data_IF_944291033096
#
_entry.id   IF_944291033096
#
_cell.length_a   1.000
_cell.length_b   1.000
_cell.length_c   1.000
_cell.angle_alpha   90.00
_cell.angle_beta   90.00
_cell.angle_gamma   90.00
#
_symmetry.space_group_name_H-M   'P 1'
#
loop_
_entity.id
_entity.type
_entity.pdbx_description
1 polymer ?
#
# COMPACT_ATOMS: atom_id res chain seq x y z
N UNK A 1 16.77 4.76 21.20
CA UNK A 1 16.23 5.25 20.24
C UNK A 1 16.81 6.72 20.31
N UNK A 2 17.38 7.09 19.41
CA UNK A 2 17.65 8.64 19.65
C UNK A 2 16.44 9.54 19.24
N UNK A 3 16.00 9.82 19.97
CA UNK A 3 14.28 10.84 20.04
C UNK A 3 14.87 12.19 19.55
N UNK A 4 13.75 11.92 18.60
CA UNK A 4 13.96 13.69 17.82
C UNK A 4 15.14 13.33 16.20
N UNK A 5 15.33 12.21 15.69
CA UNK A 5 15.74 12.19 14.63
C UNK A 5 15.04 11.47 13.60
N UNK A 6 14.53 11.81 12.62
CA UNK A 6 13.34 11.51 11.81
C UNK A 6 14.05 10.63 10.40
N UNK A 7 13.64 9.38 10.05
CA UNK A 7 14.17 8.74 8.69
C UNK A 7 13.05 8.45 7.87
N UNK A 8 12.86 8.63 6.32
CA UNK A 8 11.99 7.66 5.42
C UNK A 8 12.65 6.30 5.36
N UNK A 9 10.71 5.81 5.64
CA UNK A 9 10.98 4.19 5.53
C UNK A 9 10.12 3.37 4.86
N UNK A 10 10.99 2.65 3.60
CA UNK A 10 9.51 2.01 2.76
C UNK A 10 9.83 0.43 2.94
N UNK A 11 8.74 0.41 3.45
CA UNK A 11 8.41 -1.04 3.53
C UNK A 11 8.20 -2.04 2.56
N UNK A 12 8.92 -3.06 2.54
CA UNK A 12 8.65 -4.29 1.89
C UNK A 12 8.23 -5.81 2.13
N UNK A 13 7.50 -6.51 1.05
CA UNK A 13 7.20 -7.98 1.26
C UNK A 13 7.53 -8.76 0.72
N UNK A 14 8.51 -9.72 0.52
CA UNK A 14 9.29 -10.57 -0.62
C UNK A 14 9.06 -11.96 -0.52
N UNK A 15 8.17 -12.41 -1.62
CA UNK A 15 7.58 -13.95 -1.90
C UNK A 15 9.06 -14.50 -1.41
N UNK A 16 9.00 -15.66 -0.28
CA UNK A 16 10.09 -16.80 -0.53
C UNK A 16 9.94 -17.99 -1.48
N UNK A 17 8.75 -18.05 -1.93
CA UNK A 17 7.43 -19.28 -2.88
C UNK A 17 8.22 -18.78 -4.48
N UNK A 18 8.74 -18.18 -4.87
CA UNK A 18 9.33 -17.67 -5.87
C UNK A 18 7.80 -16.89 -6.63
N UNK A 19 8.11 -16.27 -7.98
CA UNK A 19 7.30 -15.50 -8.75
C UNK A 19 6.83 -16.36 -9.74
N UNK A 20 5.63 -16.69 -9.91
CA UNK A 20 5.28 -17.51 -11.41
C UNK A 20 3.73 -16.53 -11.60
N UNK A 21 4.05 -16.31 -13.15
CA UNK A 21 2.90 -15.41 -13.79
C UNK A 21 2.12 -16.72 -14.96
N UNK A 22 0.79 -16.29 -15.12
CA UNK A 22 0.29 -16.82 -16.23
C UNK A 22 -0.38 -15.93 -17.50
N UNK A 23 -0.81 -16.08 -18.30
CA UNK A 23 -1.23 -15.53 -19.45
C UNK A 23 -2.78 -15.21 -18.77
N UNK A 24 -3.41 -14.28 -20.05
CA UNK A 24 -4.76 -13.58 -19.72
C UNK A 24 -5.53 -14.91 -19.98
N UNK A 25 -5.36 -15.47 -21.13
CA UNK A 25 -6.10 -17.14 -21.41
C UNK A 25 -6.18 -18.01 -20.41
N UNK A 26 -5.18 -18.45 -19.54
CA UNK A 26 -5.00 -19.07 -19.03
C UNK A 26 -5.78 -18.61 -17.14
N UNK A 27 -5.76 -17.19 -16.90
CA UNK A 27 -6.41 -16.43 -15.69
C UNK A 27 -7.88 -16.30 -15.90
N UNK A 28 -8.34 -16.37 -17.02
CA UNK A 28 -9.95 -16.30 -17.63
C UNK A 28 -10.55 -17.71 -17.74
N UNK A 29 -9.47 -19.13 -17.95
CA UNK A 29 -9.82 -20.51 -17.34
C UNK A 29 -10.25 -20.69 -16.29
N UNK A 30 -8.94 -19.81 -15.44
CA UNK A 30 -9.00 -20.60 -14.17
C UNK A 30 -10.46 -19.73 -13.21
N UNK A 31 -10.95 -18.47 -13.61
CA UNK A 31 -11.44 -17.64 -13.07
C UNK A 31 -12.94 -18.31 -13.42
N UNK A 32 -13.11 -18.88 -14.57
CA UNK A 32 -14.19 -19.60 -14.67
C UNK A 32 -14.80 -20.25 -13.89
N UNK A 33 -13.57 -21.54 -13.60
CA UNK A 33 -13.81 -22.44 -12.71
C UNK A 33 -13.64 -22.52 -11.35
N UNK A 34 -12.95 -21.61 -10.41
CA UNK A 34 -12.48 -21.56 -9.35
C UNK A 34 -12.17 -19.81 -9.18
N UNK A 35 -12.78 -18.82 -9.08
CA UNK A 35 -12.60 -17.53 -8.72
C UNK A 35 -11.86 -17.07 -7.47
N UNK A 36 -12.40 -18.13 -6.76
CA UNK A 36 -11.04 -18.07 -5.52
C UNK A 36 -10.25 -18.83 -4.97
N UNK A 37 -9.70 -19.53 -6.35
CA UNK A 37 -8.21 -20.12 -6.37
C UNK A 37 -7.20 -20.17 -5.46
N UNK A 38 -6.72 -18.31 -5.20
CA UNK A 38 -5.75 -18.07 -4.47
C UNK A 38 -5.60 -18.07 -3.48
N UNK A 39 -7.27 -17.84 -3.16
CA UNK A 39 -7.81 -18.29 -1.42
C UNK A 39 -7.44 -19.33 -0.81
N UNK A 40 -8.32 -20.35 -1.98
CA UNK A 40 -8.01 -21.78 -1.77
C UNK A 40 -6.80 -22.35 -1.64
N UNK A 41 -5.99 -22.35 -2.35
CA UNK A 41 -4.47 -21.96 -2.35
C UNK A 41 -3.78 -21.69 -0.74
N UNK A 42 -3.76 -20.90 -0.76
CA UNK A 42 -3.67 -20.31 0.55
C UNK A 42 -3.98 -20.70 1.71
N UNK A 43 -5.21 -21.15 1.44
CA UNK A 43 -5.80 -21.88 2.80
C UNK A 43 -5.27 -23.54 3.05
N UNK A 44 -5.21 -24.48 1.79
CA UNK A 44 -5.29 -25.73 1.54
C UNK A 44 -3.60 -25.48 2.21
N UNK A 45 -2.58 -24.82 1.72
CA UNK A 45 -0.89 -24.62 1.99
C UNK A 45 -0.93 -24.68 3.78
N UNK A 46 -1.49 -24.09 4.09
CA UNK A 46 -1.48 -23.53 5.44
C UNK A 46 -2.19 -25.01 6.33
N UNK A 47 -3.06 -25.06 5.87
CA UNK A 47 -3.66 -26.57 6.39
C UNK A 47 -2.86 -27.80 6.17
N UNK A 48 -2.12 -27.69 4.87
CA UNK A 48 -1.11 -28.47 4.63
C UNK A 48 0.11 -28.64 5.64
N UNK A 49 0.53 -27.57 6.37
CA UNK A 49 1.46 -26.93 6.84
C UNK A 49 2.89 -26.57 6.18
N UNK A 50 2.48 -26.55 5.09
CA UNK A 50 3.24 -25.70 4.24
C UNK A 50 3.02 -24.31 4.07
N UNK A 51 3.62 -23.86 5.27
CA UNK A 51 3.38 -22.34 5.48
C UNK A 51 3.89 -21.29 4.72
N UNK A 52 3.21 -20.79 3.91
CA UNK A 52 3.84 -19.43 2.97
C UNK A 52 4.74 -18.42 3.93
N UNK A 53 5.53 -18.08 3.28
CA UNK A 53 6.46 -16.76 3.89
C UNK A 53 7.06 -15.71 2.98
N UNK A 54 7.02 -14.69 3.66
CA UNK A 54 7.59 -13.36 3.04
C UNK A 54 8.87 -13.02 4.06
N UNK A 55 10.10 -12.50 3.27
CA UNK A 55 11.23 -11.71 3.85
C UNK A 55 10.36 -10.05 3.96
N UNK A 56 10.11 -9.57 5.41
CA UNK A 56 10.16 -8.39 5.87
C UNK A 56 11.75 -7.67 5.81
N UNK A 57 11.41 -6.58 4.67
CA UNK A 57 12.66 -5.90 4.36
C UNK A 57 12.39 -4.29 4.37
N UNK A 58 13.42 -3.03 4.74
CA UNK A 58 12.97 -2.09 4.85
C UNK A 58 14.11 -1.16 3.95
N UNK A 59 13.95 0.00 3.21
CA UNK A 59 14.67 0.79 2.59
C UNK A 59 14.88 2.03 3.72
N UNK A 60 16.09 2.81 3.76
CA UNK A 60 15.97 4.10 4.79
C UNK A 60 16.14 4.95 3.90
N UNK A 61 16.12 6.27 4.37
CA UNK A 61 16.55 7.60 3.59
C UNK A 61 16.41 8.42 4.58
N UNK A 62 17.41 9.06 4.42
CA UNK A 62 17.30 10.76 5.24
C UNK A 62 16.71 11.65 4.60
N UNK A 63 16.28 12.51 5.37
CA UNK A 63 15.33 13.87 5.26
C UNK A 63 16.28 14.55 4.51
N UNK A 64 18.02 14.76 4.89
CA UNK A 64 18.76 15.68 3.38
C UNK A 64 18.81 14.66 1.86
N UNK A 65 18.71 13.31 1.95
CA UNK A 65 18.44 12.75 0.63
C UNK A 65 17.29 12.74 0.07
N UNK A 66 15.93 13.12 0.38
CA UNK A 66 15.25 12.94 0.20
C UNK A 66 14.90 14.56 -0.18
N UNK A 67 15.30 15.66 0.48
CA UNK A 67 14.73 16.57 0.03
C UNK A 67 15.99 16.87 -1.75
N UNK A 68 17.22 16.15 -1.72
CA UNK A 68 17.86 15.94 -2.47
C UNK A 68 17.72 14.92 -4.25
N UNK A 69 16.77 14.35 -3.84
CA UNK A 69 16.48 13.13 -4.86
C UNK A 69 16.05 13.70 -6.26
N UNK A 70 17.28 12.58 -7.27
CA UNK A 70 16.41 13.03 -8.65
C UNK A 70 14.80 12.74 -8.82
N UNK A 71 14.14 12.20 -8.24
CA UNK A 71 12.68 11.89 -8.31
C UNK A 71 11.78 12.48 -6.99
N UNK A 72 10.77 12.20 -6.90
CA UNK A 72 10.04 12.39 -5.58
C UNK A 72 9.73 10.88 -5.13
N UNK A 73 10.62 11.02 -3.69
CA UNK A 73 10.44 9.65 -2.73
C UNK A 73 9.45 9.51 -1.92
N UNK A 74 8.19 10.32 -2.38
CA UNK A 74 6.78 10.14 -1.78
C UNK A 74 5.67 10.21 -2.96
N UNK A 75 6.44 9.92 -4.22
CA UNK A 75 4.79 10.09 -5.29
C UNK A 75 5.56 8.21 -5.07
N UNK A 76 3.97 7.29 -4.79
CA UNK A 76 3.82 6.05 -4.92
C UNK A 76 4.14 5.07 -5.75
N UNK A 77 4.26 5.89 -7.10
CA UNK A 77 4.58 5.14 -8.49
C UNK A 77 5.71 5.18 -8.30
N UNK A 78 6.93 5.37 -7.49
CA UNK A 78 8.03 5.48 -7.53
C UNK A 78 8.61 4.43 -7.02
N UNK A 79 9.51 3.81 -7.55
CA UNK A 79 10.71 2.65 -6.79
C UNK A 79 11.72 3.62 -5.75
N UNK A 80 12.14 3.61 -5.11
CA UNK A 80 13.56 3.85 -4.36
C UNK A 80 14.35 2.63 -5.24
N UNK A 81 15.55 2.94 -6.03
CA UNK A 81 16.47 1.98 -6.71
C UNK A 81 17.48 1.27 -5.56
N UNK A 82 17.55 -0.10 -5.63
CA UNK A 82 18.17 -0.79 -4.96
C UNK A 82 19.83 -0.21 -4.64
N UNK A 83 20.19 -0.06 -5.72
CA UNK A 83 21.61 0.68 -6.06
C UNK A 83 21.80 1.80 -4.65
N UNK A 84 20.70 2.54 -5.07
CA UNK A 84 21.30 3.72 -3.93
C UNK A 84 20.20 3.52 -2.54
N UNK A 85 19.72 2.41 -2.47
CA UNK A 85 19.12 2.14 -1.12
C UNK A 85 18.89 0.85 -0.93
N UNK A 86 20.16 0.02 -0.48
CA UNK A 86 19.87 -1.21 -0.72
C UNK A 86 18.49 -1.58 0.45
N UNK A 87 18.28 -2.74 0.36
CA UNK A 87 17.03 -3.79 0.99
C UNK A 87 17.95 -3.97 2.34
N UNK A 88 17.23 -4.07 3.42
CA UNK A 88 17.96 -5.10 4.83
C UNK A 88 16.72 -5.70 5.31
N UNK A 89 17.12 -6.63 5.21
CA UNK A 89 16.13 -7.64 6.11
C UNK A 89 16.22 -7.29 7.56
N UNK A 90 14.88 -7.63 8.40
CA UNK A 90 14.46 -7.37 9.34
C UNK A 90 13.53 -8.26 9.99
N UNK A 91 13.03 -9.36 9.00
CA UNK A 91 12.40 -10.77 9.35
C UNK A 91 11.78 -11.31 8.19
N UNK A 92 10.58 -12.25 8.88
CA UNK A 92 10.61 -12.86 7.96
C UNK A 92 8.58 -13.43 8.45
N UNK A 93 7.67 -13.14 7.76
CA UNK A 93 6.39 -13.18 8.14
C UNK A 93 6.06 -14.81 7.84
N UNK A 94 5.16 -15.67 8.50
CA UNK A 94 5.12 -16.80 8.05
C UNK A 94 3.19 -16.38 8.14
N UNK A 95 2.34 -17.51 7.23
CA UNK A 95 1.25 -17.49 7.39
C UNK A 95 0.80 -19.03 7.86
N UNK A 96 0.93 -18.91 9.23
CA UNK A 96 1.05 -20.48 9.40
C UNK A 96 -0.57 -21.28 10.41
N UNK A 97 -1.36 -20.07 10.49
CA UNK A 97 -2.73 -20.58 11.12
C UNK A 97 -3.95 -20.05 10.16
N UNK A 98 -5.31 -21.20 9.85
CA UNK A 98 -6.19 -20.29 9.17
C UNK A 98 -7.18 -20.03 10.25
N UNK A 99 -7.95 -19.18 9.69
CA UNK A 99 -8.91 -18.47 10.36
C UNK A 99 -9.78 -19.68 10.78
N UNK A 100 -10.90 -19.36 12.37
CA UNK A 100 -11.62 -20.73 13.13
C UNK A 100 -13.01 -20.10 12.71
N UNK A 101 -13.04 -18.38 12.46
CA UNK A 101 -14.21 -17.99 11.61
C UNK A 101 -13.86 -16.81 10.88
N UNK A 102 -14.46 -17.12 9.59
CA UNK A 102 -14.14 -16.63 8.27
C UNK A 102 -14.37 -15.01 8.48
N UNK A 103 -15.44 -14.85 9.29
CA UNK A 103 -16.72 -13.77 9.37
C UNK A 103 -16.20 -12.89 10.24
N UNK A 104 -15.73 -13.41 11.07
CA UNK A 104 -15.40 -12.61 12.24
C UNK A 104 -13.96 -12.58 12.48
N UNK A 105 -12.92 -13.15 12.12
CA UNK A 105 -11.61 -12.48 12.14
C UNK A 105 -11.31 -12.44 10.94
N UNK A 106 -11.91 -12.47 9.82
CA UNK A 106 -11.36 -11.68 8.07
C UNK A 106 -12.11 -10.77 7.59
N UNK A 107 -13.46 -11.13 7.66
CA UNK A 107 -14.42 -10.10 6.60
C UNK A 107 -14.50 -8.65 7.97
N UNK A 108 -14.40 -8.49 9.20
CA UNK A 108 -14.48 -7.52 10.05
C UNK A 108 -13.17 -7.04 10.31
N UNK A 109 -12.07 -7.42 9.75
CA UNK A 109 -10.32 -6.94 9.98
C UNK A 109 -10.95 -5.82 9.22
N UNK A 110 -10.57 -4.61 10.19
CA UNK A 110 -10.57 -3.08 9.42
C UNK A 110 -9.01 -3.13 9.46
N UNK A 111 -8.17 -2.86 8.60
CA UNK A 111 -6.96 -2.15 8.28
C UNK A 111 -6.70 -0.59 7.89
N UNK A 112 -6.25 0.01 8.59
CA UNK A 112 -6.17 1.45 8.31
C UNK A 112 -5.12 1.74 8.40
N UNK A 113 -3.99 2.60 7.33
CA UNK A 113 -2.80 3.59 7.61
C UNK A 113 -2.87 4.06 8.59
N UNK A 114 -3.78 4.84 9.32
CA UNK A 114 -3.99 5.57 10.43
C UNK A 114 -3.14 4.77 11.73
N UNK A 115 -3.60 3.53 11.27
CA UNK A 115 -3.14 2.62 13.12
C UNK A 115 -1.65 2.27 12.93
N UNK A 116 -0.89 3.67 13.43
CA UNK A 116 0.59 3.21 13.57
C UNK A 116 0.98 2.75 15.18
N UNK A 117 2.27 1.95 15.04
CA UNK A 117 2.91 2.09 16.66
C UNK A 117 3.80 2.85 16.73
N UNK A 118 4.28 3.53 18.07
CA UNK A 118 4.82 4.32 18.45
C UNK A 118 6.74 4.12 17.75
N UNK A 119 7.03 5.16 17.29
CA UNK A 119 8.18 5.28 16.33
C UNK A 119 8.10 5.34 14.79
N UNK A 120 6.61 5.08 14.75
CA UNK A 120 6.23 4.71 13.25
C UNK A 120 5.24 6.11 12.68
N UNK A 121 5.58 6.91 12.12
CA UNK A 121 4.97 8.00 11.85
C UNK A 121 4.25 8.18 9.95
N UNK A 122 4.07 9.17 9.52
CA UNK A 122 3.16 9.45 8.21
C UNK A 122 4.42 10.51 7.54
N UNK A 123 4.22 10.06 6.28
CA UNK A 123 5.14 10.78 5.13
C UNK A 123 4.11 11.61 4.75
N UNK A 124 5.05 12.37 3.76
CA UNK A 124 4.02 13.86 2.74
C UNK A 124 3.49 12.94 1.96
N UNK A 125 3.75 11.65 1.77
CA UNK A 125 2.61 11.35 0.46
C UNK A 125 1.71 11.54 0.50
N UNK A 126 0.89 12.23 -0.98
CA UNK A 126 -0.60 12.90 -0.74
C UNK A 126 -1.59 11.67 -1.10
N UNK A 127 -1.25 10.68 -1.45
CA UNK A 127 -2.13 9.25 -0.99
C UNK A 127 -2.08 8.81 0.02
N UNK A 128 -1.12 9.04 1.05
CA UNK A 128 -1.51 8.49 2.60
C UNK A 128 -1.92 9.37 3.20
N UNK A 129 -1.60 10.42 2.68
CA UNK A 129 -2.81 11.63 3.41
C UNK A 129 -3.68 11.31 3.24
N UNK A 130 -4.28 11.30 1.77
CA UNK A 130 -5.78 11.02 1.67
C UNK A 130 -6.37 9.82 2.20
N UNK A 131 -5.56 8.77 2.36
CA UNK A 131 -5.64 7.37 2.81
C UNK A 131 -6.01 7.30 4.81
N UNK A 132 -5.13 8.09 5.47
CA UNK A 132 -5.71 8.41 6.72
C UNK A 132 -7.25 8.58 6.84
N UNK A 133 -7.67 9.41 5.93
CA UNK A 133 -9.20 10.05 6.57
C UNK A 133 -10.54 8.76 5.65
N UNK A 134 -10.06 8.55 4.54
CA UNK A 134 -10.89 7.27 3.82
C UNK A 134 -11.19 5.76 4.38
N UNK A 135 -10.06 5.48 5.26
CA UNK A 135 -10.02 3.86 5.37
C UNK A 135 -11.27 4.05 7.03
N UNK A 136 -10.42 4.87 7.93
CA UNK A 136 -11.98 4.97 8.94
C UNK A 136 -13.52 5.41 8.29
N UNK A 137 -13.65 6.26 7.25
CA UNK A 137 -14.51 6.41 7.54
C UNK A 137 -15.67 5.21 6.51
N UNK A 138 -14.58 4.55 5.47
CA UNK A 138 -15.02 3.31 5.05
C UNK A 138 -15.74 1.84 5.83
N UNK A 139 -14.96 2.12 6.92
CA UNK A 139 -14.80 0.75 7.91
C UNK A 139 -16.25 1.03 8.85
N UNK A 140 -16.37 2.48 9.30
CA UNK A 140 -17.74 2.95 9.99
C UNK A 140 -18.82 2.44 9.00
N UNK A 141 -18.84 2.69 7.45
CA UNK A 141 -19.87 2.31 6.66
C UNK A 141 -19.73 0.26 6.49
N UNK A 142 -18.78 -0.22 6.59
CA UNK A 142 -18.27 -1.61 5.87
C UNK A 142 -19.13 -2.42 7.30
N UNK A 143 -18.27 -2.06 8.25
CA UNK A 143 -18.28 -2.76 9.65
C UNK A 143 -19.16 -1.91 11.18
N UNK A 144 -19.10 -1.19 10.98
CA UNK A 144 -20.16 -0.37 12.00
C UNK A 144 -19.06 0.87 13.16
N UNK A 145 -20.05 1.53 13.05
CA UNK A 145 -19.46 2.52 13.83
C UNK A 145 -18.35 2.15 15.40
N UNK A 146 -18.54 1.38 16.09
CA UNK A 146 -17.21 1.17 16.89
C UNK A 146 -16.52 -0.09 16.22
N UNK A 147 -15.99 -0.38 15.14
CA UNK A 147 -15.49 -1.17 14.33
C UNK A 147 -14.27 -1.63 15.34
N UNK A 148 -13.47 -0.39 16.03
CA UNK A 148 -12.15 -0.53 16.49
C UNK A 148 -12.17 -1.11 17.37
N UNK A 149 -13.48 -1.77 18.70
CA UNK A 149 -14.06 -2.52 19.66
C UNK A 149 -13.98 -3.92 19.12
N UNK A 150 -13.90 -4.18 17.80
CA UNK A 150 -14.35 -5.59 17.57
C UNK A 150 -12.82 -6.56 17.81
N UNK A 151 -12.69 -7.77 18.45
CA UNK A 151 -11.70 -8.76 18.80
C UNK A 151 -10.62 -8.50 17.64
N UNK A 152 -10.87 -8.61 16.68
CA UNK A 152 -9.68 -8.42 14.95
C UNK A 152 -9.56 -7.21 15.67
N UNK A 153 -9.57 -5.68 15.65
CA UNK A 153 -9.42 -4.88 15.17
C UNK A 153 -8.70 -4.15 16.65
N UNK A 154 -9.39 -4.28 17.52
CA UNK A 154 -9.28 -3.77 18.81
C UNK A 154 -7.68 -3.98 19.31
N UNK A 155 -6.42 -2.95 19.64
CA UNK A 155 -5.18 -2.74 20.27
C UNK A 155 -5.42 -4.17 21.39
N UNK A 156 -4.16 -4.94 21.42
CA UNK A 156 -3.98 -5.94 22.45
C UNK A 156 -4.23 -5.28 23.63
N UNK A 157 -2.99 -4.35 23.47
CA UNK A 157 -2.84 -3.70 25.02
C UNK A 157 -3.66 -2.53 25.52
N UNK A 158 -4.51 -1.97 26.63
CA UNK A 158 -5.28 -1.09 26.73
C UNK A 158 -4.66 0.10 26.34
N UNK A 159 -6.05 0.92 25.16
CA UNK A 159 -5.50 2.36 25.59
C UNK A 159 -6.61 2.97 25.92
N UNK A 160 -5.78 4.61 26.83
CA UNK A 160 -6.56 4.90 27.46
C UNK A 160 -7.30 6.58 25.87
N UNK A 161 -8.85 6.42 26.41
CA UNK A 161 -9.47 6.83 25.43
C UNK A 161 -10.32 8.12 26.33
N UNK A 162 -10.95 8.94 26.24
CA UNK A 162 -12.00 9.88 26.04
C UNK A 162 -13.74 8.72 25.69
N UNK A 163 -13.08 8.34 24.59
CA UNK A 163 -14.81 7.33 24.53
C UNK A 163 -15.27 6.44 25.34
N UNK A 164 -16.51 7.18 25.78
CA UNK A 164 -16.82 6.30 26.45
C UNK A 164 -18.40 5.94 26.46
N UNK A 165 -18.92 6.07 25.36
CA UNK A 165 -20.02 5.88 25.00
C UNK A 165 -20.41 5.69 23.20
N UNK A 166 -21.78 5.56 22.66
CA UNK A 166 -22.10 5.87 21.64
C UNK A 166 -22.35 4.77 20.82
N UNK A 167 -22.92 4.46 19.32
CA UNK A 167 -23.42 3.92 18.96
C UNK A 167 -23.05 2.33 18.60
N UNK A 168 -23.29 1.15 18.82
CA UNK A 168 -22.79 -0.33 18.84
C UNK A 168 -21.75 -0.11 19.92
N UNK A 169 -21.62 0.81 20.92
CA UNK A 169 -20.55 0.41 22.10
C UNK A 169 -20.98 -0.71 22.91
N UNK A 170 -20.20 -1.50 23.56
CA UNK A 170 -20.62 -3.00 24.07
C UNK A 170 -19.17 -3.03 25.54
N UNK A 171 -18.65 -2.07 25.44
CA UNK A 171 -18.00 -2.15 26.94
C UNK A 171 -18.78 -0.69 27.70
N UNK A 172 -19.14 -1.34 28.91
CA UNK A 172 -19.17 -0.69 29.81
C UNK A 172 -17.95 0.24 30.73
N UNK A 173 -18.16 1.05 30.35
CA UNK A 173 -17.33 2.28 31.29
C UNK A 173 -17.29 3.45 32.39
N UNK A 174 -16.73 3.47 33.43
CA UNK A 174 -17.22 4.50 34.68
C UNK A 174 -17.50 6.24 33.35
N UNK A 175 -18.48 6.82 33.86
CA UNK A 175 -18.92 7.95 33.20
C UNK A 175 -17.45 8.53 34.15
N UNK A 176 -16.98 9.66 32.67
CA UNK A 176 -15.80 10.91 33.56
C UNK A 176 -16.56 11.71 33.08
N UNK A 177 -16.31 13.01 34.33
CA UNK A 177 -16.90 14.19 34.20
C UNK A 177 -16.30 15.15 32.84
N UNK A 178 -15.29 14.89 32.48
CA UNK A 178 -14.49 15.40 31.33
C UNK A 178 -14.30 14.07 30.01
N UNK A 179 -14.36 15.07 28.70
CA UNK A 179 -14.03 14.06 27.54
C UNK A 179 -12.78 15.13 27.02
N UNK A 180 -12.26 15.80 27.92
CA UNK A 180 -11.42 16.49 27.18
C UNK A 180 -10.04 16.81 27.91
N UNK A 181 -9.32 17.42 27.71
CA UNK A 181 -7.62 17.97 28.31
C UNK A 181 -7.07 19.02 27.46
N UNK A 182 -6.77 19.93 28.70
CA UNK A 182 -6.14 19.51 30.33
C UNK A 182 -7.69 20.01 30.69
N UNK A 183 -7.39 18.91 32.17
CA UNK A 183 -8.65 18.96 32.93
C UNK A 183 -8.58 18.58 34.16
N UNK A 184 -9.10 18.72 35.20
CA UNK A 184 -8.55 18.39 36.86
C UNK A 184 -9.64 16.96 37.22
N UNK A 185 -10.38 16.70 36.80
CA UNK A 185 -10.60 15.15 36.97
C UNK A 185 -10.30 13.76 36.59
N UNK A 186 -8.99 14.10 36.02
CA UNK A 186 -8.17 13.29 35.42
C UNK A 186 -8.59 12.53 34.61
N UNK A 187 -8.00 11.66 33.77
CA UNK A 187 -8.39 10.90 32.35
C UNK A 187 -6.81 10.68 31.69
N UNK A 188 -7.36 10.87 30.48
CA UNK A 188 -5.91 10.21 29.27
C UNK A 188 -5.38 11.61 29.33
N UNK A 189 -3.81 11.16 28.80
CA UNK A 189 -2.78 11.95 29.09
C UNK A 189 -1.88 11.73 28.48
N UNK A 190 -1.79 12.83 27.25
CA UNK A 190 -0.45 12.51 26.13
C UNK A 190 1.02 11.72 26.92
N UNK A 191 1.17 11.39 26.27
CA UNK A 191 3.00 10.71 26.33
C UNK A 191 3.52 11.74 25.84
N UNK A 192 4.12 12.61 26.00
CA UNK A 192 5.27 13.49 25.44
C UNK A 192 6.50 12.61 25.08
N UNK A 193 6.68 12.21 25.06
CA UNK A 193 7.72 10.60 25.20
C UNK A 193 7.30 10.11 23.42
N UNK A 194 6.47 10.18 22.84
CA UNK A 194 5.87 9.65 21.55
C UNK A 194 5.74 11.07 20.45
N UNK A 195 5.97 11.92 21.41
CA UNK A 195 6.20 13.45 20.24
C UNK A 195 6.60 13.09 18.86
N UNK A 196 6.00 13.28 17.95
CA UNK A 196 6.40 13.31 16.62
C UNK A 196 7.11 14.55 16.29
N UNK A 197 8.38 13.98 15.66
CA UNK A 197 9.61 15.26 15.53
C UNK A 197 8.63 15.89 13.84
N UNK A 198 8.64 17.87 13.93
CA UNK A 198 8.37 18.39 13.15
C UNK A 198 9.28 18.12 11.54
N UNK A 199 8.57 18.09 10.98
CA UNK A 199 8.63 17.95 9.69
C UNK A 199 8.04 19.19 8.62
N UNK A 200 9.55 19.64 7.45
CA UNK A 200 8.89 21.04 6.86
C UNK A 200 7.78 20.69 6.25
N UNK A 201 7.07 21.61 5.79
CA UNK A 201 5.46 21.90 4.60
C UNK A 201 6.12 23.07 3.90
N UNK A 202 5.62 22.88 2.71
CA UNK A 202 5.89 24.04 1.56
C UNK A 202 4.74 24.73 2.39
N UNK A 203 5.42 26.30 2.42
CA UNK A 203 3.90 27.34 2.67
C UNK A 203 3.30 27.79 1.36
N UNK A 204 3.52 27.37 0.08
CA UNK A 204 2.92 27.55 -0.65
C UNK A 204 1.62 26.69 -1.40
N UNK A 205 0.16 26.78 -1.45
CA UNK A 205 -0.73 25.88 -1.98
C UNK A 205 -1.39 26.12 -3.06
N UNK A 206 -0.98 25.51 -4.50
CA UNK A 206 -1.42 25.71 -5.45
C UNK A 206 -1.41 24.54 -6.60
N UNK A 207 -2.52 24.67 -7.30
CA UNK A 207 -2.36 23.61 -8.46
C UNK A 207 -0.54 23.71 -9.02
N UNK A 208 -0.04 22.16 -8.49
CA UNK A 208 1.38 22.46 -9.46
C UNK A 208 1.59 21.31 -10.53
N UNK A 209 2.08 21.26 -11.56
CA UNK A 209 2.29 19.95 -12.22
C UNK A 209 3.09 19.38 -11.93
N UNK A 210 2.80 18.23 -11.46
CA UNK A 210 3.57 16.79 -10.92
C UNK A 210 4.93 16.80 -11.83
N UNK A 211 4.69 17.08 -13.53
CA UNK A 211 5.92 16.73 -13.99
C UNK A 211 6.91 17.74 -14.23
N UNK A 212 6.73 18.34 -13.29
CA UNK A 212 7.93 19.26 -13.47
C UNK A 212 8.98 19.22 -12.58
N UNK A 213 10.25 18.84 -13.43
CA UNK A 213 11.27 18.45 -12.53
C UNK A 213 11.34 17.04 -12.49
N UNK A 214 10.29 16.22 -13.09
CA UNK A 214 10.09 14.90 -12.64
C UNK A 214 9.75 14.01 -13.77
N UNK A 215 10.33 13.04 -14.51
CA UNK A 215 9.99 12.39 -15.96
C UNK A 215 9.62 10.87 -15.24
N UNK A 216 8.36 10.99 -15.36
CA UNK A 216 7.49 9.46 -15.45
C UNK A 216 7.99 8.03 -16.16
N UNK A 217 8.63 8.25 -17.47
CA UNK A 217 8.99 7.30 -18.16
C UNK A 217 10.16 6.75 -17.83
N UNK A 218 11.20 7.57 -16.93
CA UNK A 218 12.43 6.29 -16.75
C UNK A 218 12.46 5.36 -15.87
N UNK A 219 11.60 5.20 -14.71
CA UNK A 219 11.51 4.12 -14.35
C UNK A 219 10.35 2.89 -14.91
N UNK A 220 9.60 3.13 -16.05
CA UNK A 220 8.78 2.27 -16.69
C UNK A 220 10.30 2.08 -17.31
N UNK A 221 11.00 2.67 -18.26
CA UNK A 221 11.72 1.80 -19.39
C UNK A 221 12.78 1.10 -18.55
N UNK A 222 13.05 1.55 -17.30
CA UNK A 222 14.18 0.75 -16.38
C UNK A 222 13.42 -0.39 -16.54
N UNK A 223 11.97 -0.76 -16.15
CA UNK A 223 10.89 -2.34 -15.93
C UNK A 223 11.23 -2.61 -17.37
N UNK A 224 11.05 -2.14 -18.50
CA UNK A 224 10.56 -2.61 -19.90
C UNK A 224 11.55 -3.39 -20.48
N UNK A 225 12.83 -2.38 -20.07
CA UNK A 225 14.44 -3.19 -20.67
C UNK A 225 14.85 -4.25 -19.41
N UNK A 226 14.30 -4.75 -18.39
CA UNK A 226 14.20 -5.90 -17.44
C UNK A 226 13.20 -7.09 -18.19
N UNK A 227 12.59 -6.61 -18.87
CA UNK A 227 11.38 -7.76 -19.18
C UNK A 227 12.10 -8.32 -20.38
N UNK A 228 11.80 -9.91 -20.40
CA UNK A 228 12.24 -11.17 -21.56
C UNK A 228 11.33 -10.75 -22.81
N UNK A 229 11.92 -11.09 -23.59
CA UNK A 229 10.89 -11.26 -24.65
C UNK A 229 9.65 -11.86 -24.64
N UNK A 230 9.17 -12.44 -23.69
CA UNK A 230 7.85 -12.96 -23.98
C UNK A 230 7.04 -12.40 -22.82
N UNK A 231 7.55 -11.87 -22.07
CA UNK A 231 6.98 -10.67 -20.92
C UNK A 231 6.38 -9.77 -22.01
N UNK A 232 7.55 -8.82 -23.06
CA UNK A 232 6.86 -8.14 -23.56
C UNK A 232 6.13 -8.27 -24.78
N UNK A 233 6.14 -9.61 -25.51
CA UNK A 233 4.84 -10.54 -26.15
C UNK A 233 3.80 -10.18 -25.67
N UNK A 234 3.77 -11.22 -24.01
CA UNK A 234 2.43 -10.83 -23.54
C UNK A 234 1.81 -9.20 -23.50
N UNK A 235 2.84 -8.36 -22.92
CA UNK A 235 2.34 -7.29 -22.61
C UNK A 235 1.52 -6.50 -23.79
N UNK A 236 2.21 -6.62 -25.23
CA UNK A 236 1.73 -6.30 -26.26
C UNK A 236 0.55 -6.53 -26.79
N UNK A 237 0.27 -8.07 -26.61
CA UNK A 237 -0.80 -8.55 -26.74
C UNK A 237 -1.80 -8.49 -25.76
N UNK A 238 -1.81 -8.27 -23.92
CA UNK A 238 -3.09 -7.95 -23.34
C UNK A 238 -3.41 -5.97 -23.32
N UNK A 239 -2.35 -5.50 -23.98
CA UNK A 239 -3.04 -4.53 -24.70
C UNK A 239 -3.38 -3.81 -25.81
N UNK A 240 -3.42 -4.60 -26.92
CA UNK A 240 -3.53 -4.83 -28.25
C UNK A 240 -5.26 -5.55 -27.86
N UNK A 241 -5.43 -6.78 -27.23
CA UNK A 241 -6.54 -7.07 -26.75
C UNK A 241 -7.65 -5.84 -26.01
N UNK A 242 -7.17 -4.85 -25.12
CA UNK A 242 -7.99 -4.33 -24.08
C UNK A 242 -7.99 -2.61 -25.13
N UNK A 243 -7.42 -2.55 -26.55
CA UNK A 243 -7.19 -1.39 -27.38
C UNK A 243 -8.45 -2.08 -28.27
N UNK A 244 -9.18 -3.00 -28.02
CA UNK A 244 -9.99 -3.49 -29.48
C UNK A 244 -11.18 -2.75 -29.85
N UNK A 245 -11.31 -1.80 -30.31
CA UNK A 245 -12.60 -1.23 -30.98
C UNK A 245 -12.50 0.03 -30.47
N UNK A 246 -11.16 0.93 -29.87
CA UNK A 246 -10.72 2.29 -29.72
C UNK A 246 -10.52 3.15 -30.76
N UNK A 247 -10.85 3.96 -30.94
CA UNK A 247 -10.88 4.65 -32.05
C UNK A 247 -9.47 5.00 -32.74
N UNK A 248 -9.15 5.33 -33.64
CA UNK A 248 -7.49 5.34 -34.41
C UNK A 248 -6.99 6.55 -33.64
N UNK A 249 -7.46 7.37 -33.45
CA UNK A 249 -6.76 8.90 -33.04
C UNK A 249 -6.48 9.02 -31.58
N UNK A 250 -7.34 7.94 -30.73
CA UNK A 250 -6.88 7.63 -29.37
C UNK A 250 -5.67 6.75 -29.64
N UNK A 251 -5.87 5.81 -30.27
CA UNK A 251 -4.55 4.22 -30.07
C UNK A 251 -3.26 5.23 -30.73
N UNK A 252 -3.52 5.90 -31.62
CA UNK A 252 -2.39 7.02 -32.16
C UNK A 252 -1.53 7.49 -30.88
N UNK A 253 -2.40 8.59 -30.34
CA UNK A 253 -2.10 9.44 -29.04
C UNK A 253 -1.48 8.43 -27.87
N UNK A 254 -2.16 6.77 -27.92
CA UNK A 254 -1.57 6.50 -26.63
C UNK A 254 -0.03 5.93 -27.15
N UNK A 255 -0.05 5.36 -28.78
CA UNK A 255 1.29 4.54 -29.11
C UNK A 255 2.06 5.75 -29.11
N UNK A 256 1.91 7.16 -29.13
CA UNK A 256 2.84 8.26 -29.03
C UNK A 256 3.33 8.29 -27.66
N UNK A 257 2.38 7.88 -26.28
CA UNK A 257 3.20 7.65 -25.07
C UNK A 257 3.73 6.80 -24.69
N UNK A 258 3.38 5.60 -25.22
CA UNK A 258 4.55 4.29 -25.21
C UNK A 258 5.69 4.44 -26.00
N UNK A 259 6.11 5.23 -27.35
CA UNK A 259 7.07 5.69 -27.71
C UNK A 259 7.84 6.48 -26.77
N UNK A 260 7.88 7.08 -25.78
CA UNK A 260 8.19 7.97 -24.68
C UNK A 260 8.74 6.93 -23.51
N UNK A 261 8.22 5.92 -23.36
CA UNK A 261 8.68 4.78 -22.74
C UNK A 261 9.55 4.31 -23.34
N UNK A 262 9.72 3.43 -24.62
CA UNK A 262 10.63 2.79 -25.64
C UNK A 262 9.91 2.15 -26.89
N UNK A 263 10.57 2.99 -28.23
CA UNK A 263 10.47 2.43 -28.88
C UNK A 263 9.84 1.24 -29.25
N UNK A 264 10.63 0.56 -29.24
CA UNK A 264 10.17 -0.96 -29.23
C UNK A 264 8.40 -1.15 -28.44
N UNK A 265 8.64 -0.57 -27.10
CA UNK A 265 7.23 -1.07 -26.76
C UNK A 265 5.68 -0.23 -27.42
N UNK A 266 6.06 0.94 -28.06
CA UNK A 266 4.73 1.24 -29.49
C UNK A 266 5.18 0.84 -30.46
N UNK A 267 6.31 0.37 -31.06
CA UNK A 267 6.04 -0.80 -32.61
C UNK A 267 5.29 -1.97 -31.86
N UNK A 268 5.95 -2.51 -31.10
CA UNK A 268 5.14 -4.00 -30.54
C UNK A 268 3.82 -3.61 -30.38
N UNK A 269 2.96 -2.80 -29.55
CA UNK A 269 1.72 -2.36 -29.68
C UNK A 269 1.04 -2.37 -30.91
N UNK A 270 1.71 -1.65 -31.21
CA UNK A 270 1.63 -1.57 -33.06
C UNK A 270 1.23 -2.48 -34.09
N UNK A 271 2.25 -3.21 -33.97
CA UNK A 271 2.46 -4.84 -34.40
C UNK A 271 1.46 -5.82 -33.64
N UNK A 272 1.07 -5.82 -32.90
CA UNK A 272 0.25 -6.84 -32.28
C UNK A 272 -1.45 -6.39 -32.84
N UNK A 273 -2.11 -5.16 -33.12
CA UNK A 273 -3.03 -4.27 -33.41
C UNK A 273 -3.18 -4.32 -34.58
N UNK A 274 -2.02 -5.12 -35.74
CA UNK A 274 -1.96 -5.44 -36.90
C UNK A 274 -1.59 -3.39 -37.85
N UNK A 275 -1.12 -2.53 -37.03
CA UNK A 275 -1.76 -1.33 -38.01
C UNK A 275 -0.46 -1.04 -37.69
#
# INVERSE_FOLDING_TARGET
MHYGERFWVKFHFKTLQGIETITNKEAEAIVAKDRESNQRDLFENIQAENFPKWSFEIQIMTNEEAKNSSFDPFDLTKVWPHGDYPMIKVGTMTLNENPKNYFNEIEQASFSPSNVVPGVSFSPDKMLQARIFSYPDAHRYRVGTHYEMLPVNRPIVDVNTYHADGSMNYEIKEPTDAYYEPNSFGGAVEDVSFAEPAFETGDMADRYNHRDGNNDFVQVTALFNLMSDNQKEQLFSNIAEAMGGVPRNIVDRQLALFEQVHKDYATGVKKALGI
#
